data_IF_621769280142
#
_entry.id   IF_621769280142
#
_cell.length_a   1.000
_cell.length_b   1.000
_cell.length_c   1.000
_cell.angle_alpha   90.00
_cell.angle_beta   90.00
_cell.angle_gamma   90.00
#
_symmetry.space_group_name_H-M   'P 1'
#
loop_
_entity.id
_entity.type
_entity.pdbx_description
1 polymer ?
#
# COMPACT_ATOMS: atom_id res chain seq x y z
N UNK A 1 3.01 21.83 30.57
CA UNK A 1 3.24 20.26 30.29
C UNK A 1 3.18 20.02 29.08
N UNK A 2 3.78 19.19 27.89
CA UNK A 2 2.56 19.35 27.00
C UNK A 2 3.61 17.49 26.52
N UNK A 3 2.47 16.16 26.35
CA UNK A 3 2.97 15.07 26.51
C UNK A 3 2.74 14.79 24.86
N UNK A 4 3.77 14.60 24.16
CA UNK A 4 3.40 13.73 23.09
C UNK A 4 4.12 12.14 22.76
N UNK A 5 2.77 11.61 22.84
CA UNK A 5 3.46 10.28 22.92
C UNK A 5 2.28 9.11 21.21
N UNK A 6 3.14 7.97 21.28
CA UNK A 6 2.35 7.37 19.97
C UNK A 6 1.20 6.55 20.47
N UNK A 7 0.15 6.80 19.49
CA UNK A 7 -0.96 6.03 19.81
C UNK A 7 -1.08 4.63 18.34
N UNK A 8 -1.12 3.68 18.92
CA UNK A 8 -1.41 2.47 17.83
C UNK A 8 -2.75 2.22 17.43
N UNK A 9 -3.44 2.39 18.55
CA UNK A 9 -5.06 2.38 18.30
C UNK A 9 -5.55 3.25 18.75
N UNK A 10 -7.05 3.86 17.90
CA UNK A 10 -8.04 4.64 18.41
C UNK A 10 -8.83 3.73 19.65
N UNK A 11 -9.68 5.39 20.13
CA UNK A 11 -10.68 4.81 21.04
C UNK A 11 -11.54 5.66 21.24
N UNK A 12 -12.74 5.35 21.68
CA UNK A 12 -13.95 6.38 22.07
C UNK A 12 -13.86 6.58 23.86
N UNK A 13 -14.17 7.45 24.17
CA UNK A 13 -14.26 7.70 25.45
C UNK A 13 -16.05 8.62 25.56
N UNK A 14 -16.41 7.79 25.96
CA UNK A 14 -18.16 8.32 26.02
C UNK A 14 -18.21 9.40 27.23
N UNK A 15 -17.81 9.20 28.20
CA UNK A 15 -17.77 9.76 29.40
C UNK A 15 -17.19 11.91 29.11
N UNK A 16 -15.85 11.52 27.67
CA UNK A 16 -15.25 13.08 27.56
C UNK A 16 -16.23 13.21 26.55
N UNK A 17 -17.03 12.28 25.85
CA UNK A 17 -17.58 12.90 24.73
C UNK A 17 -16.12 12.94 23.25
N UNK A 18 -15.56 12.46 23.45
CA UNK A 18 -13.80 12.43 22.55
C UNK A 18 -13.51 11.00 21.65
N UNK A 19 -13.80 10.88 21.03
CA UNK A 19 -13.12 10.57 20.03
C UNK A 19 -11.62 10.57 19.18
N UNK A 20 -10.98 9.49 19.60
CA UNK A 20 -9.20 9.68 18.84
C UNK A 20 -9.20 8.37 17.78
N UNK A 21 -8.69 9.33 17.09
CA UNK A 21 -8.53 7.86 15.48
C UNK A 21 -7.15 8.29 15.29
N UNK A 22 -6.75 6.82 16.18
CA UNK A 22 -5.19 6.27 15.38
C UNK A 22 -4.86 6.31 13.46
N UNK A 23 -3.62 6.59 13.36
CA UNK A 23 -3.09 6.65 11.80
C UNK A 23 -3.56 4.97 11.36
N UNK A 24 -3.65 3.66 11.73
CA UNK A 24 -4.23 2.62 12.06
C UNK A 24 -5.57 2.40 11.51
N UNK A 25 -6.36 3.05 12.19
CA UNK A 25 -7.68 3.66 11.68
C UNK A 25 -8.13 4.04 10.62
N UNK A 26 -7.78 4.88 10.24
CA UNK A 26 -7.89 5.37 8.99
C UNK A 26 -6.95 4.44 7.40
N UNK A 27 -5.57 4.10 7.80
CA UNK A 27 -5.16 3.90 6.87
C UNK A 27 -4.44 2.46 6.71
N UNK A 28 -4.98 1.34 8.28
CA UNK A 28 -4.72 0.23 8.72
C UNK A 28 -3.29 0.10 8.88
N UNK A 29 -3.29 -0.95 9.56
CA UNK A 29 -2.53 -1.59 10.49
C UNK A 29 -1.18 -1.89 9.82
N UNK A 30 -1.14 -1.13 8.29
CA UNK A 30 0.04 -1.26 7.50
C UNK A 30 1.08 -0.26 7.53
N UNK A 31 0.42 1.11 7.92
CA UNK A 31 0.95 2.34 7.56
C UNK A 31 2.04 2.17 9.65
N UNK A 32 1.17 1.32 9.90
CA UNK A 32 2.03 1.86 11.72
C UNK A 32 3.68 0.76 11.34
N UNK A 33 4.23 1.47 11.17
CA UNK A 33 5.60 0.77 10.54
C UNK A 33 6.33 1.81 11.63
N UNK A 34 6.59 1.31 13.18
CA UNK A 34 7.30 1.58 14.06
C UNK A 34 8.87 0.92 13.27
N UNK A 35 9.50 2.40 13.11
CA UNK A 35 10.74 2.18 13.17
C UNK A 35 11.42 1.26 12.52
N UNK A 36 11.07 0.43 11.59
CA UNK A 36 12.12 -0.61 11.46
C UNK A 36 13.07 -0.20 10.33
N UNK A 37 14.05 -0.05 10.71
CA UNK A 37 14.92 0.43 9.91
C UNK A 37 15.00 -0.63 8.60
N UNK A 38 14.78 -0.16 7.88
CA UNK A 38 14.59 -0.65 6.37
C UNK A 38 15.91 -0.88 6.18
N UNK A 39 16.46 -2.09 6.49
CA UNK A 39 17.97 -2.84 5.68
C UNK A 39 16.89 -3.26 5.29
N UNK A 40 17.44 -3.27 4.12
CA UNK A 40 16.63 -3.73 2.14
C UNK A 40 15.77 -2.81 2.08
N UNK A 41 15.87 -1.98 0.78
CA UNK A 41 14.73 -1.39 0.63
C UNK A 41 13.97 -2.35 -0.80
N UNK A 42 12.75 -3.36 -0.13
CA UNK A 42 12.14 -3.97 -0.63
C UNK A 42 12.64 -4.96 -1.29
N UNK A 43 12.76 -6.42 -0.36
CA UNK A 43 13.51 -7.42 -1.90
C UNK A 43 12.32 -7.63 -3.03
N UNK A 44 13.01 -7.84 -3.82
CA UNK A 44 12.04 -7.79 -5.08
C UNK A 44 10.62 -8.97 -4.98
N UNK A 45 9.70 -8.18 -4.91
CA UNK A 45 8.39 -9.24 -4.25
C UNK A 45 8.13 -10.12 -5.70
N UNK A 46 8.12 -11.35 -5.00
CA UNK A 46 8.03 -12.74 -6.17
C UNK A 46 6.84 -12.45 -6.58
N UNK A 47 6.13 -11.60 -7.70
CA UNK A 47 4.85 -11.05 -8.40
C UNK A 47 4.72 -12.49 -9.37
N UNK A 48 3.49 -13.12 -8.76
CA UNK A 48 2.65 -14.07 -9.79
C UNK A 48 1.43 -13.62 -9.81
N UNK A 49 1.05 -14.38 -11.54
CA UNK A 49 -0.19 -13.89 -11.90
C UNK A 49 -0.66 -14.25 -11.00
N UNK A 50 -2.13 -13.54 -11.17
CA UNK A 50 -3.19 -13.62 -10.17
C UNK A 50 -3.06 -12.41 -8.78
N UNK A 51 -2.17 -12.25 -8.65
CA UNK A 51 -1.52 -11.38 -7.28
C UNK A 51 -1.92 -9.82 -7.52
N UNK A 52 -3.08 -9.42 -6.51
CA UNK A 52 -3.12 -7.76 -6.38
C UNK A 52 -2.39 -7.02 -6.03
N UNK A 53 -2.06 -5.92 -6.95
CA UNK A 53 -1.28 -4.75 -7.04
C UNK A 53 -2.16 -3.36 -6.31
N UNK A 54 -1.36 -2.75 -5.53
CA UNK A 54 -1.72 -1.04 -5.96
C UNK A 54 -0.95 -0.47 -6.59
N UNK A 55 -1.12 -0.01 -7.48
CA UNK A 55 -0.73 1.00 -8.38
C UNK A 55 -1.14 2.66 -7.69
N UNK A 56 0.16 3.68 -7.58
CA UNK A 56 -0.35 5.06 -7.15
C UNK A 56 -1.75 5.38 -7.95
N UNK A 57 -1.17 5.51 -8.49
CA UNK A 57 -2.49 6.36 -10.33
C UNK A 57 -3.69 5.71 -9.53
N UNK A 58 -3.40 4.47 -9.92
CA UNK A 58 -4.69 3.64 -10.49
C UNK A 58 -5.70 2.99 -9.38
N UNK A 59 -5.13 2.84 -8.44
CA UNK A 59 -5.49 1.68 -7.25
C UNK A 59 -5.17 0.29 -7.45
N UNK A 60 -6.31 -0.35 -7.06
CA UNK A 60 -6.18 -1.51 -7.33
C UNK A 60 -6.43 -2.05 -8.56
N UNK A 61 -5.32 -3.33 -8.59
CA UNK A 61 -5.46 -3.75 -10.03
C UNK A 61 -5.16 -5.39 -9.69
N UNK A 62 -5.16 -6.35 -10.69
CA UNK A 62 -4.38 -7.70 -10.57
C UNK A 62 -3.25 -7.93 -11.79
N UNK A 63 -2.52 -8.76 -11.62
CA UNK A 63 -1.44 -9.29 -12.28
C UNK A 63 -1.97 -10.21 -13.15
N UNK A 64 -1.95 -9.74 -14.46
CA UNK A 64 -2.11 -11.01 -15.38
C UNK A 64 -0.87 -11.40 -16.63
N UNK A 65 -0.18 -10.90 -16.53
CA UNK A 65 0.81 -11.14 -17.19
C UNK A 65 2.01 -10.26 -17.55
N UNK A 66 3.06 -11.17 -18.10
CA UNK A 66 4.62 -10.55 -18.17
C UNK A 66 4.15 -10.01 -19.37
N UNK A 67 4.55 -8.82 -20.30
CA UNK A 67 4.73 -8.49 -21.48
C UNK A 67 5.98 -7.71 -22.11
N UNK A 68 6.06 -8.20 -23.13
CA UNK A 68 7.27 -7.62 -23.93
C UNK A 68 6.93 -6.71 -24.83
N UNK A 69 7.34 -5.54 -24.87
CA UNK A 69 6.99 -4.36 -25.49
C UNK A 69 8.51 -3.94 -26.64
N UNK A 70 7.82 -3.93 -27.86
CA UNK A 70 8.68 -2.48 -28.62
C UNK A 70 7.95 -1.13 -28.90
N UNK A 71 8.97 -0.48 -28.14
CA UNK A 71 8.64 1.03 -28.16
C UNK A 71 9.88 1.95 -28.76
N UNK A 72 9.53 2.28 -30.10
CA UNK A 72 10.74 3.44 -30.93
C UNK A 72 11.85 2.45 -30.92
N UNK A 73 11.67 1.02 -31.32
CA UNK A 73 13.09 0.43 -31.51
C UNK A 73 13.61 -0.07 -30.27
N UNK A 74 13.35 0.22 -29.60
CA UNK A 74 13.22 -0.68 -27.72
C UNK A 74 12.55 -2.00 -27.25
N UNK A 75 13.35 -2.28 -27.27
CA UNK A 75 12.19 -3.91 -26.50
C UNK A 75 12.63 -3.09 -24.96
N UNK A 76 11.33 -3.37 -24.22
CA UNK A 76 11.20 -3.73 -23.28
C UNK A 76 10.20 -4.24 -22.34
N UNK A 77 10.59 -4.70 -21.31
CA UNK A 77 9.17 -5.74 -20.28
C UNK A 77 8.51 -4.63 -19.38
N UNK A 78 6.91 -4.93 -19.41
CA UNK A 78 6.32 -4.60 -19.17
C UNK A 78 4.96 -5.28 -18.40
N UNK A 79 4.45 -5.10 -17.44
CA UNK A 79 3.70 -5.68 -16.62
C UNK A 79 1.59 -5.75 -17.06
N UNK A 80 1.24 -6.57 -17.08
CA UNK A 80 -0.13 -6.19 -17.66
C UNK A 80 -1.16 -6.50 -16.17
N UNK A 81 -1.50 -5.28 -15.82
CA UNK A 81 -2.86 -5.32 -14.83
C UNK A 81 -4.40 -5.10 -15.33
N UNK A 82 -5.03 -5.72 -14.83
CA UNK A 82 -6.49 -5.57 -14.61
C UNK A 82 -7.05 -5.04 -13.96
N UNK A 83 -7.80 -3.79 -13.96
CA UNK A 83 -8.23 -3.05 -13.08
C UNK A 83 -10.08 -3.11 -12.82
N UNK A 84 -10.30 -2.91 -11.59
CA UNK A 84 -12.24 -3.06 -11.64
C UNK A 84 -12.84 -2.21 -12.95
N UNK A 85 -13.54 -3.01 -13.51
CA UNK A 85 -14.62 -2.44 -14.96
C UNK A 85 -14.07 -2.68 -16.01
N UNK A 86 -12.64 -3.72 -16.35
CA UNK A 86 -11.60 -4.27 -17.34
C UNK A 86 -11.48 -3.42 -18.02
N UNK A 87 -10.76 -2.19 -17.36
CA UNK A 87 -9.48 -1.26 -17.43
C UNK A 87 -8.36 -2.21 -17.28
#
# INVERSE_FOLDING_TARGET
MRFAADIEDGFIDQTAALAVLAGANVFGTRFNASTRTRTGLIEEPDLRVGDVILHEDHGLGVLRALETLELDGKVAEAVRLEYHGGA
#
